data_IF_853014653204
#
_entry.id   IF_853014653204
#
_cell.length_a   1.000
_cell.length_b   1.000
_cell.length_c   1.000
_cell.angle_alpha   90.00
_cell.angle_beta   90.00
_cell.angle_gamma   90.00
#
_symmetry.space_group_name_H-M   'P 1'
#
loop_
_entity.id
_entity.type
_entity.pdbx_description
1 polymer ?
#
# COMPACT_ATOMS: atom_id res chain seq x y z
N UNK A 1 -59.14 -74.44 18.72
CA UNK A 1 -59.68 -74.41 17.09
C UNK A 1 -59.53 -73.54 16.24
N UNK A 2 -58.88 -74.22 14.74
CA UNK A 2 -59.60 -73.00 13.41
C UNK A 2 -59.92 -71.61 12.90
N UNK A 3 -58.87 -71.73 11.96
CA UNK A 3 -58.45 -71.98 10.92
C UNK A 3 -58.43 -70.99 9.47
N UNK A 4 -57.16 -70.37 9.01
CA UNK A 4 -57.16 -69.94 7.61
C UNK A 4 -57.30 -68.44 7.25
N UNK A 5 -56.19 -68.11 6.93
CA UNK A 5 -55.71 -67.72 5.79
C UNK A 5 -57.29 -67.11 4.32
N UNK A 6 -56.99 -65.71 4.27
CA UNK A 6 -57.22 -65.44 2.83
C UNK A 6 -56.79 -63.70 2.68
N UNK A 7 -55.96 -63.69 1.48
CA UNK A 7 -55.78 -62.39 0.62
C UNK A 7 -56.95 -62.14 -0.05
N UNK A 8 -57.47 -61.13 -0.06
CA UNK A 8 -57.64 -59.89 -0.66
C UNK A 8 -57.06 -58.18 -1.08
N UNK A 9 -56.14 -57.94 -1.80
CA UNK A 9 -56.03 -56.51 -2.00
C UNK A 9 -56.93 -55.39 -2.52
N UNK A 10 -56.83 -54.57 -1.67
CA UNK A 10 -57.51 -53.34 -2.29
C UNK A 10 -56.64 -52.00 -1.87
N UNK A 11 -55.02 -52.05 -2.86
CA UNK A 11 -54.53 -50.69 -2.46
C UNK A 11 -56.09 -49.58 -3.33
N UNK A 12 -55.82 -47.95 -2.54
CA UNK A 12 -56.78 -47.03 -3.16
C UNK A 12 -56.50 -45.87 -2.10
N UNK A 13 -55.62 -45.40 -2.20
CA UNK A 13 -56.00 -44.07 -2.05
C UNK A 13 -55.69 -43.25 -0.28
N UNK A 14 -55.23 -42.90 0.53
CA UNK A 14 -55.14 -42.05 1.65
C UNK A 14 -54.27 -40.66 1.47
N UNK A 15 -55.34 -39.89 0.94
CA UNK A 15 -54.69 -38.40 0.77
C UNK A 15 -54.11 -37.95 2.36
N UNK A 16 -52.68 -38.11 2.20
CA UNK A 16 -52.19 -37.28 3.67
C UNK A 16 -51.93 -35.91 3.19
N UNK A 17 -52.93 -35.47 3.39
CA UNK A 17 -52.80 -33.76 3.49
C UNK A 17 -51.71 -33.47 4.99
N UNK A 18 -50.66 -33.74 4.36
CA UNK A 18 -49.27 -32.82 4.61
C UNK A 18 -49.17 -31.70 4.50
N UNK A 19 -49.47 -30.79 5.17
CA UNK A 19 -49.26 -29.46 5.44
C UNK A 19 -47.93 -29.19 5.58
N UNK A 20 -46.97 -29.26 4.39
CA UNK A 20 -46.43 -28.23 4.58
C UNK A 20 -45.67 -27.03 4.88
N UNK A 21 -45.80 -26.61 6.36
CA UNK A 21 -45.46 -25.14 6.11
C UNK A 21 -44.20 -24.82 5.81
N UNK A 22 -44.34 -24.28 3.92
CA UNK A 22 -43.57 -23.80 3.49
C UNK A 22 -42.86 -22.33 4.58
N UNK A 23 -41.95 -22.31 5.38
CA UNK A 23 -41.23 -21.13 5.64
C UNK A 23 -40.83 -20.52 4.31
N UNK A 24 -41.67 -19.24 3.76
CA UNK A 24 -40.99 -18.42 3.04
C UNK A 24 -39.77 -17.48 3.66
N UNK A 25 -38.82 -17.74 3.85
CA UNK A 25 -37.58 -16.82 4.13
C UNK A 25 -38.31 -15.63 3.28
N UNK A 26 -38.50 -14.49 4.19
CA UNK A 26 -39.20 -12.98 3.97
C UNK A 26 -38.40 -12.27 3.12
N UNK A 27 -38.11 -11.54 2.16
CA UNK A 27 -37.39 -11.28 1.64
C UNK A 27 -36.65 -10.14 2.40
N UNK A 28 -35.06 -10.13 2.30
CA UNK A 28 -34.66 -8.96 2.82
C UNK A 28 -34.67 -7.32 2.30
N UNK A 29 -35.22 -6.12 2.51
CA UNK A 29 -35.53 -5.10 1.59
C UNK A 29 -34.24 -4.14 2.31
N UNK A 30 -33.79 -2.89 1.21
CA UNK A 30 -33.00 -1.66 1.50
C UNK A 30 -33.73 -0.48 1.37
N UNK A 31 -33.64 0.31 2.66
CA UNK A 31 -34.10 1.57 2.52
C UNK A 31 -32.56 2.44 2.51
N UNK A 32 -32.94 3.59 1.72
CA UNK A 32 -31.33 4.20 1.57
C UNK A 32 -31.90 5.79 1.76
N UNK A 33 -31.97 6.66 2.78
CA UNK A 33 -32.11 7.99 3.18
C UNK A 33 -33.61 8.00 2.79
N UNK A 34 -34.33 7.01 3.79
CA UNK A 34 -35.45 6.93 3.97
C UNK A 34 -36.47 6.87 2.67
N UNK A 35 -35.89 6.18 1.83
CA UNK A 35 -36.98 5.50 0.55
C UNK A 35 -36.11 3.89 0.05
N UNK A 36 -37.55 3.11 -0.56
CA UNK A 36 -37.08 2.11 -0.79
C UNK A 36 -36.09 2.00 -1.68
N UNK A 37 -34.81 1.26 -1.59
CA UNK A 37 -34.03 1.05 -2.96
C UNK A 37 -34.50 -0.29 -3.52
N UNK A 38 -35.23 -0.71 -4.65
CA UNK A 38 -35.45 -1.87 -5.16
C UNK A 38 -34.20 -2.38 -6.16
N UNK A 39 -33.97 -3.30 -5.56
CA UNK A 39 -32.38 -4.47 -6.54
C UNK A 39 -32.80 -5.02 -7.19
N UNK A 40 -32.08 -5.18 -8.82
CA UNK A 40 -32.24 -6.47 -9.72
C UNK A 40 -31.90 -7.79 -9.05
N UNK A 41 -31.04 -8.04 -7.97
CA UNK A 41 -30.45 -8.97 -6.90
C UNK A 41 -31.22 -8.66 -5.64
N UNK A 42 -31.52 -9.89 -4.80
CA UNK A 42 -32.10 -9.59 -4.04
C UNK A 42 -30.78 -9.62 -2.51
N UNK A 43 -31.31 -8.81 -1.85
CA UNK A 43 -30.18 -9.02 -0.66
C UNK A 43 -30.11 -10.30 -0.38
N UNK A 44 -28.65 -10.94 0.40
CA UNK A 44 -29.01 -11.69 1.23
C UNK A 44 -27.88 -11.82 2.66
N UNK A 45 -28.07 -13.04 3.58
CA UNK A 45 -27.55 -13.08 4.81
C UNK A 45 -26.95 -14.39 4.93
N UNK A 46 -25.65 -14.16 4.86
CA UNK A 46 -24.36 -14.94 4.96
C UNK A 46 -23.90 -14.89 6.04
N UNK A 47 -23.56 -15.85 6.70
CA UNK A 47 -23.02 -15.78 8.13
C UNK A 47 -23.64 -14.91 9.41
N UNK A 48 -24.75 -14.58 9.64
CA UNK A 48 -25.83 -13.36 10.40
C UNK A 48 -24.87 -11.98 9.75
N UNK A 49 -24.37 -11.93 8.28
CA UNK A 49 -24.02 -10.55 7.65
C UNK A 49 -24.71 -10.23 6.24
N UNK A 50 -25.16 -9.19 6.05
CA UNK A 50 -26.13 -9.11 5.23
C UNK A 50 -24.96 -8.24 4.03
N UNK A 51 -25.58 -9.13 2.67
CA UNK A 51 -24.88 -9.44 1.58
C UNK A 51 -25.72 -8.10 0.84
N UNK A 52 -24.84 -7.32 0.11
CA UNK A 52 -26.16 -6.51 -0.92
C UNK A 52 -25.40 -6.28 -2.01
N UNK A 53 -26.04 -6.02 -3.21
CA UNK A 53 -25.74 -5.70 -4.55
C UNK A 53 -25.26 -4.93 -4.88
N UNK A 54 -23.64 -4.97 -4.88
CA UNK A 54 -22.52 -3.99 -4.86
C UNK A 54 -23.39 -2.04 -5.42
N UNK A 55 -23.13 -2.34 -6.65
CA UNK A 55 -23.20 -1.37 -7.64
C UNK A 55 -24.37 -0.38 -7.37
N UNK A 56 -25.88 -1.02 -7.12
CA UNK A 56 -27.35 -0.95 -6.75
C UNK A 56 -27.46 0.03 -5.81
N UNK A 57 -27.08 -0.26 -4.69
CA UNK A 57 -26.47 0.29 -3.42
C UNK A 57 -25.96 1.94 -3.13
N UNK A 58 -24.75 1.46 -4.15
CA UNK A 58 -23.51 2.62 -4.04
C UNK A 58 -23.55 3.62 -5.11
N UNK A 59 -23.92 3.35 -6.13
CA UNK A 59 -24.69 4.46 -7.06
C UNK A 59 -25.83 4.92 -7.05
N UNK A 60 -26.78 4.79 -6.21
CA UNK A 60 -27.66 5.17 -5.80
C UNK A 60 -27.07 6.21 -4.65
N UNK A 61 -26.09 6.38 -3.75
CA UNK A 61 -25.61 7.32 -3.09
C UNK A 61 -24.84 8.26 -3.69
N UNK A 62 -24.17 8.02 -4.98
CA UNK A 62 -23.99 8.95 -5.35
C UNK A 62 -22.03 8.61 -5.73
N UNK A 63 -21.91 7.52 -5.16
CA UNK A 63 -20.58 7.33 -5.21
C UNK A 63 -20.16 6.75 -6.56
N UNK A 64 -18.78 6.52 -6.92
CA UNK A 64 -18.22 6.22 -8.33
C UNK A 64 -17.79 4.80 -7.95
N UNK A 65 -18.03 3.68 -9.20
CA UNK A 65 -18.04 2.37 -9.12
C UNK A 65 -17.03 2.11 -10.01
N UNK A 66 -16.46 1.14 -10.04
CA UNK A 66 -15.97 0.32 -10.79
C UNK A 66 -15.27 -1.19 -10.28
N UNK A 67 -15.19 -2.29 -11.77
CA UNK A 67 -14.82 -3.88 -11.72
C UNK A 67 -13.88 -3.74 -12.72
N UNK A 68 -12.89 -4.72 -11.35
CA UNK A 68 -11.86 -5.05 -12.60
C UNK A 68 -12.13 -6.54 -11.88
N UNK A 69 -12.15 -7.46 -14.11
CA UNK A 69 -12.34 -8.79 -14.15
C UNK A 69 -11.38 -9.45 -13.65
N UNK A 70 -9.75 -9.06 -14.13
CA UNK A 70 -8.98 -9.61 -14.16
C UNK A 70 -8.07 -9.99 -12.44
N UNK A 71 -8.39 -9.00 -11.63
CA UNK A 71 -8.18 -8.93 -10.14
C UNK A 71 -9.73 -10.00 -9.05
N UNK A 72 -10.85 -9.71 -9.99
CA UNK A 72 -11.69 -9.57 -9.37
C UNK A 72 -12.31 -9.04 -8.15
N UNK A 73 -12.27 -7.54 -8.60
CA UNK A 73 -12.13 -6.50 -7.43
C UNK A 73 -12.82 -4.94 -8.01
N UNK A 74 -14.08 -5.06 -6.98
CA UNK A 74 -14.71 -3.46 -6.70
C UNK A 74 -14.39 -2.62 -6.41
N UNK A 75 -14.29 -1.36 -6.90
CA UNK A 75 -13.80 -0.86 -6.36
C UNK A 75 -15.22 0.42 -6.20
N UNK A 76 -15.42 1.75 -4.89
CA UNK A 76 -16.23 2.32 -4.62
C UNK A 76 -15.46 3.26 -3.95
N UNK A 77 -15.81 4.85 -4.53
CA UNK A 77 -15.63 5.85 -4.50
C UNK A 77 -16.53 7.10 -3.97
N UNK A 78 -16.90 7.35 -2.70
CA UNK A 78 -18.26 8.53 -2.29
C UNK A 78 -16.94 9.40 -1.35
N UNK A 79 -17.00 10.68 -1.98
CA UNK A 79 -16.03 12.19 -1.55
C UNK A 79 -14.61 11.24 -1.74
N UNK A 80 -13.74 11.47 -0.13
CA UNK A 80 -12.24 11.25 0.05
C UNK A 80 -12.72 9.98 0.34
N UNK A 81 -13.63 9.18 0.17
CA UNK A 81 -13.50 7.78 1.08
C UNK A 81 -13.25 6.70 -0.30
N UNK A 82 -12.35 6.13 -0.54
CA UNK A 82 -12.28 4.69 -1.14
C UNK A 82 -12.54 3.37 -0.92
N UNK A 83 -13.44 2.44 -0.93
CA UNK A 83 -13.11 0.96 -0.51
C UNK A 83 -12.85 0.06 -1.98
N UNK A 84 -11.84 -0.80 -1.88
CA UNK A 84 -11.69 -1.55 -3.01
C UNK A 84 -12.19 -3.38 -1.86
N UNK A 85 -12.52 -4.05 -2.62
CA UNK A 85 -12.93 -5.68 -1.84
C UNK A 85 -12.77 -6.69 -3.27
N UNK A 86 -12.50 -7.78 -2.84
CA UNK A 86 -11.86 -8.70 -3.94
C UNK A 86 -13.04 -9.55 -3.57
N UNK A 87 -13.13 -10.36 -4.66
CA UNK A 87 -14.36 -11.59 -4.33
C UNK A 87 -13.62 -13.13 -3.89
N UNK A 88 -13.98 -13.30 -2.72
CA UNK A 88 -13.58 -14.74 -2.28
C UNK A 88 -12.77 -13.92 -1.18
N UNK A 89 -12.43 -12.93 -1.03
CA UNK A 89 -11.38 -12.63 0.41
C UNK A 89 -11.68 -11.54 1.04
N UNK A 90 -11.07 -11.83 2.37
CA UNK A 90 -11.66 -11.21 3.61
C UNK A 90 -10.54 -10.30 4.40
N UNK A 91 -10.16 -9.84 2.88
CA UNK A 91 -9.06 -8.91 3.42
C UNK A 91 -9.86 -7.38 2.21
N UNK A 92 -10.00 -6.15 2.94
CA UNK A 92 -10.53 -5.22 1.51
C UNK A 92 -9.14 -3.95 1.93
N UNK A 93 -9.52 -3.35 0.96
CA UNK A 93 -8.72 -2.12 1.16
C UNK A 93 -9.97 -0.50 1.75
N UNK A 94 -9.49 0.56 2.18
CA UNK A 94 -10.00 1.58 2.72
C UNK A 94 -9.10 2.74 3.07
N UNK A 95 -9.43 3.37 1.48
CA UNK A 95 -8.34 4.47 1.32
C UNK A 95 -6.77 4.02 1.79
N UNK A 96 -6.89 3.00 0.90
CA UNK A 96 -5.57 2.40 0.48
C UNK A 96 -5.07 1.40 1.73
N UNK A 97 -5.57 1.69 3.03
CA UNK A 97 -5.30 0.78 4.21
C UNK A 97 -6.14 -0.04 3.90
N UNK A 98 -5.29 -1.95 4.33
CA UNK A 98 -5.84 -3.12 4.82
C UNK A 98 -6.57 -2.50 5.93
N UNK A 99 -8.27 -3.71 5.71
CA UNK A 99 -9.13 -3.91 6.34
C UNK A 99 -9.53 -5.13 6.54
N UNK A 100 -9.93 -6.35 7.81
CA UNK A 100 -10.36 -7.46 7.73
C UNK A 100 -12.48 -7.76 7.10
N UNK A 101 -12.80 -8.43 7.44
CA UNK A 101 -14.23 -7.99 6.79
C UNK A 101 -14.24 -9.88 7.24
N UNK A 102 -15.61 -10.12 8.25
CA UNK A 102 -15.98 -11.38 8.64
C UNK A 102 -16.21 -12.55 7.28
N UNK A 103 -16.82 -11.90 6.64
CA UNK A 103 -17.64 -12.41 5.33
C UNK A 103 -17.05 -11.75 4.55
N UNK A 104 -16.31 -12.55 2.86
CA UNK A 104 -15.75 -12.40 1.58
C UNK A 104 -17.03 -11.60 0.72
N UNK A 105 -16.21 -10.76 -0.39
CA UNK A 105 -17.68 -10.72 -1.17
C UNK A 105 -17.53 -12.02 -2.07
N UNK A 106 -18.75 -11.44 -2.63
CA UNK A 106 -19.24 -13.14 -3.81
C UNK A 106 -19.81 -12.83 -5.19
N UNK A 107 -20.28 -13.87 -5.39
CA UNK A 107 -20.77 -13.71 -7.00
C UNK A 107 -21.89 -14.13 -7.20
N UNK A 108 -23.50 -13.61 -6.84
CA UNK A 108 -24.33 -14.70 -6.81
C UNK A 108 -25.42 -13.78 -8.26
N UNK A 109 -25.69 -14.86 -9.05
CA UNK A 109 -26.63 -14.30 -10.24
C UNK A 109 -25.65 -13.30 -10.98
N UNK A 110 -24.64 -13.78 -11.19
CA UNK A 110 -23.83 -12.43 -12.16
C UNK A 110 -23.85 -11.26 -10.95
N UNK A 111 -23.52 -11.19 -10.25
CA UNK A 111 -23.91 -9.64 -9.62
C UNK A 111 -22.98 -9.84 -8.19
N UNK A 112 -22.29 -8.56 -7.91
CA UNK A 112 -21.54 -8.89 -6.99
C UNK A 112 -21.98 -8.17 -5.53
N UNK A 113 -22.27 -9.12 -4.99
CA UNK A 113 -22.23 -9.22 -3.58
C UNK A 113 -21.26 -8.80 -2.56
N UNK A 114 -21.54 -7.33 -2.01
CA UNK A 114 -20.30 -7.15 -0.76
C UNK A 114 -20.83 -7.20 0.71
N UNK A 115 -20.37 -7.72 1.85
CA UNK A 115 -21.16 -7.35 2.83
C UNK A 115 -20.80 -5.93 3.17
N UNK A 116 -22.27 -5.21 3.42
CA UNK A 116 -23.02 -4.36 3.29
C UNK A 116 -22.62 -3.35 4.20
N UNK A 117 -22.01 -3.64 5.62
CA UNK A 117 -21.78 -2.90 6.94
C UNK A 117 -20.25 -2.26 6.28
N UNK A 118 -19.39 -3.28 5.98
CA UNK A 118 -18.05 -3.07 5.81
C UNK A 118 -17.89 -2.28 5.18
N UNK A 119 -18.26 -1.97 3.77
CA UNK A 119 -18.11 -1.37 2.72
C UNK A 119 -18.69 0.01 2.77
N UNK A 120 -20.17 0.21 4.16
CA UNK A 120 -20.68 1.42 3.86
C UNK A 120 -20.11 2.17 5.12
N UNK A 121 -19.83 1.86 6.34
CA UNK A 121 -19.35 2.28 7.00
C UNK A 121 -17.74 2.92 6.88
N UNK A 122 -17.34 2.30 6.27
CA UNK A 122 -15.79 2.62 5.66
C UNK A 122 -15.99 3.81 4.71
N UNK A 123 -17.31 3.98 3.75
CA UNK A 123 -17.49 5.24 3.30
C UNK A 123 -18.33 6.04 3.90
N UNK A 124 -18.10 6.09 5.66
CA UNK A 124 -18.45 7.10 6.69
C UNK A 124 -19.81 6.76 6.65
N UNK A 125 -20.87 6.17 6.12
CA UNK A 125 -22.41 5.88 6.31
C UNK A 125 -22.71 4.82 7.21
N UNK A 126 -24.33 5.26 7.96
CA UNK A 126 -24.57 4.72 8.92
C UNK A 126 -25.30 3.67 8.43
N UNK A 127 -25.65 2.66 8.70
CA UNK A 127 -26.26 1.57 8.72
C UNK A 127 -26.63 0.66 9.94
N UNK A 128 -28.29 0.57 9.95
CA UNK A 128 -28.96 -0.35 10.67
C UNK A 128 -29.29 -1.33 10.42
N UNK A 129 -30.50 -1.89 11.04
CA UNK A 129 -31.27 -3.60 10.91
C UNK A 129 -32.19 -2.97 12.14
N UNK A 130 -33.40 -3.04 10.75
CA UNK A 130 -34.67 -3.34 11.47
C UNK A 130 -35.16 -5.23 11.06
N UNK A 131 -35.54 -5.47 12.44
CA UNK A 131 -35.23 -7.28 12.46
C UNK A 131 -37.29 -7.30 12.12
N UNK A 132 -37.85 -6.48 12.24
CA UNK A 132 -39.51 -6.67 12.35
C UNK A 132 -39.86 -6.50 11.08
N UNK A 133 -39.10 -6.02 10.27
CA UNK A 133 -39.14 -6.11 9.39
C UNK A 133 -38.67 -6.24 7.54
N UNK A 134 -37.81 -7.11 8.18
CA UNK A 134 -36.12 -7.19 7.74
C UNK A 134 -35.69 -6.19 6.24
N UNK A 135 -35.24 -5.29 7.37
CA UNK A 135 -35.03 -4.26 6.47
C UNK A 135 -33.67 -3.58 6.58
N UNK A 136 -32.85 -3.25 5.96
CA UNK A 136 -31.39 -2.64 6.18
C UNK A 136 -31.69 -1.49 5.69
N UNK A 137 -31.47 -0.39 6.88
CA UNK A 137 -31.69 1.13 6.78
C UNK A 137 -30.21 1.78 6.37
N UNK A 138 -30.10 2.14 5.28
CA UNK A 138 -29.04 2.92 4.79
C UNK A 138 -28.94 4.37 4.98
N UNK A 139 -28.37 5.63 5.93
CA UNK A 139 -28.14 6.71 6.04
C UNK A 139 -26.86 7.14 5.40
N UNK A 140 -26.77 7.53 3.91
CA UNK A 140 -25.44 8.08 3.34
C UNK A 140 -24.91 9.36 4.47
N UNK A 141 -23.26 9.64 4.23
CA UNK A 141 -22.89 10.29 5.39
C UNK A 141 -23.23 11.69 5.43
N UNK A 142 -23.52 11.92 6.54
CA UNK A 142 -24.07 13.36 7.16
C UNK A 142 -22.91 14.16 6.59
N UNK A 143 -23.42 15.68 5.85
CA UNK A 143 -21.91 16.61 5.99
C UNK A 143 -21.32 17.47 6.90
N UNK A 144 -19.68 16.23 6.85
CA UNK A 144 -18.62 16.28 7.55
C UNK A 144 -18.54 17.90 8.25
N UNK A 145 -19.06 18.32 8.86
CA UNK A 145 -18.72 19.61 8.91
C UNK A 145 -16.95 20.07 8.94
N UNK A 146 -16.14 20.65 7.95
CA UNK A 146 -15.22 20.42 7.52
C UNK A 146 -13.98 21.93 8.66
N UNK A 147 -13.14 21.25 8.82
CA UNK A 147 -12.46 22.03 9.92
C UNK A 147 -11.91 23.20 8.86
N UNK A 148 -12.20 24.21 9.62
CA UNK A 148 -11.78 25.77 8.66
C UNK A 148 -10.23 25.74 9.66
N UNK A 149 -9.17 26.04 8.31
CA UNK A 149 -8.25 26.85 8.14
C UNK A 149 -8.22 28.32 8.54
N UNK A 150 -8.08 29.06 9.66
CA UNK A 150 -8.11 30.41 10.05
C UNK A 150 -7.16 31.35 10.13
N UNK A 151 -6.10 30.49 10.24
CA UNK A 151 -4.93 31.13 9.91
C UNK A 151 -3.49 30.26 9.37
N UNK A 152 -2.43 30.77 8.75
CA UNK A 152 -1.29 30.36 7.87
C UNK A 152 -0.30 31.27 8.22
N UNK A 153 0.77 31.13 9.42
CA UNK A 153 1.57 32.50 9.54
C UNK A 153 3.09 31.79 9.94
N UNK A 154 4.05 33.25 9.11
CA UNK A 154 5.39 32.39 9.58
C UNK A 154 5.95 32.97 10.89
N UNK A 155 6.57 31.93 11.87
CA UNK A 155 7.55 32.50 12.81
C UNK A 155 8.86 32.18 12.91
N UNK A 156 9.49 33.24 13.19
CA UNK A 156 11.14 33.24 12.93
C UNK A 156 11.85 32.87 14.47
N UNK A 157 12.31 31.78 14.71
CA UNK A 157 13.08 31.22 16.11
C UNK A 157 14.47 31.70 16.22
N UNK A 158 15.46 31.57 17.01
CA UNK A 158 16.50 31.44 17.77
C UNK A 158 17.26 30.24 16.25
N UNK A 159 16.51 29.11 16.13
CA UNK A 159 17.35 28.25 15.61
C UNK A 159 16.19 27.29 14.43
N UNK A 160 15.22 28.10 14.00
CA UNK A 160 14.40 27.73 12.63
C UNK A 160 13.68 28.75 11.77
N UNK A 161 12.81 28.52 11.27
CA UNK A 161 11.54 29.10 10.56
C UNK A 161 10.59 28.20 10.66
N UNK A 162 9.56 28.24 11.25
CA UNK A 162 8.08 27.48 11.50
C UNK A 162 6.68 28.24 10.85
N UNK A 163 6.03 27.56 10.33
CA UNK A 163 4.92 27.97 9.95
C UNK A 163 4.15 27.46 10.77
N UNK A 164 2.94 28.12 11.08
CA UNK A 164 2.12 27.94 11.87
C UNK A 164 0.93 27.98 11.38
N UNK A 165 0.10 26.64 11.73
CA UNK A 165 -1.37 27.05 10.88
C UNK A 165 -2.27 26.45 11.85
N UNK A 166 -3.28 27.36 12.04
CA UNK A 166 -4.07 27.23 13.43
C UNK A 166 -5.85 26.85 12.50
N UNK A 167 -6.60 25.79 13.29
CA UNK A 167 -7.73 25.46 13.03
C UNK A 167 -8.93 25.91 14.03
N UNK A 168 -9.81 25.82 13.77
CA UNK A 168 -10.86 26.13 14.43
C UNK A 168 -11.57 25.00 15.02
N UNK A 169 -11.30 23.78 14.94
CA UNK A 169 -11.31 22.54 15.21
C UNK A 169 -10.38 21.92 15.11
N UNK A 170 -10.34 20.40 15.73
CA UNK A 170 -9.15 19.22 15.63
C UNK A 170 -8.80 18.52 13.89
N UNK A 171 -7.31 19.10 13.67
CA UNK A 171 -7.27 18.61 12.94
C UNK A 171 -7.09 17.19 12.81
N UNK A 172 -7.34 16.15 12.25
CA UNK A 172 -8.03 15.41 11.61
C UNK A 172 -7.01 14.01 10.97
N UNK A 173 -6.35 14.77 9.99
CA UNK A 173 -5.07 14.25 9.44
C UNK A 173 -4.63 15.79 8.49
N UNK A 174 -3.20 14.46 8.02
CA UNK A 174 -1.55 15.63 7.31
C UNK A 174 -0.79 14.65 6.75
N UNK A 175 -0.94 15.05 5.42
CA UNK A 175 0.20 14.19 4.70
C UNK A 175 1.17 15.53 3.97
N UNK A 176 2.39 15.11 3.86
CA UNK A 176 3.08 15.55 3.44
C UNK A 176 4.07 15.50 1.73
N UNK A 177 4.40 16.19 1.10
CA UNK A 177 5.09 15.94 -0.49
C UNK A 177 5.87 17.05 -0.93
N UNK A 178 6.81 16.72 -1.69
CA UNK A 178 7.83 17.36 -1.80
C UNK A 178 7.71 17.96 -3.41
N UNK A 179 8.52 19.14 -3.92
CA UNK A 179 8.85 18.87 -5.95
C UNK A 179 10.36 19.40 -5.72
N UNK A 180 11.00 18.52 -6.61
CA UNK A 180 12.83 18.89 -7.03
C UNK A 180 12.92 20.46 -8.13
N UNK A 181 11.86 20.63 -8.77
CA UNK A 181 12.03 21.51 -10.25
C UNK A 181 10.78 22.71 -10.12
N UNK A 182 10.65 23.81 -9.43
CA UNK A 182 11.48 24.20 -8.60
C UNK A 182 11.21 23.34 -6.98
N UNK A 183 12.45 23.72 -6.48
CA UNK A 183 12.48 22.91 -5.40
C UNK A 183 11.31 23.26 -4.04
N UNK A 184 10.63 22.54 -3.89
CA UNK A 184 9.09 22.70 -2.85
C UNK A 184 9.30 21.52 -2.07
N UNK A 185 8.66 21.85 -0.65
CA UNK A 185 8.21 21.17 0.56
C UNK A 185 6.34 21.51 0.66
N UNK A 186 5.66 20.60 0.62
CA UNK A 186 4.45 20.70 1.28
C UNK A 186 3.30 19.51 2.29
N UNK A 187 2.42 20.31 2.68
CA UNK A 187 1.85 19.47 3.49
C UNK A 187 -0.06 19.84 2.95
N UNK A 188 -0.60 18.86 3.19
CA UNK A 188 -2.15 19.05 2.80
C UNK A 188 -2.72 18.50 4.15
N UNK A 189 -3.92 19.29 4.63
CA UNK A 189 -4.62 19.02 5.58
C UNK A 189 -5.94 18.44 5.28
N UNK A 190 -6.46 17.48 5.73
CA UNK A 190 -7.60 16.65 5.13
C UNK A 190 -8.84 17.10 6.09
N UNK A 191 -9.62 16.82 5.23
CA UNK A 191 -11.13 17.07 6.12
C UNK A 191 -10.89 18.78 6.67
N UNK A 192 -10.31 19.34 5.81
CA UNK A 192 -10.72 20.81 6.03
C UNK A 192 -10.80 21.93 5.04
N UNK A 193 -11.36 23.03 5.24
CA UNK A 193 -11.39 24.13 4.57
C UNK A 193 -10.73 25.19 4.65
N UNK A 194 -10.34 25.91 3.44
CA UNK A 194 -9.77 27.52 4.07
C UNK A 194 -10.58 28.78 3.02
N UNK A 195 -11.03 29.04 4.05
CA UNK A 195 -11.90 30.35 3.45
C UNK A 195 -11.93 31.09 2.46
N UNK A 196 -10.62 31.55 2.74
CA UNK A 196 -9.86 32.68 1.70
C UNK A 196 -9.56 32.10 0.45
N UNK A 197 -9.59 30.58 0.15
CA UNK A 197 -8.89 30.05 -0.64
C UNK A 197 -7.44 30.17 -1.09
N UNK A 198 -7.22 31.66 -1.43
CA UNK A 198 -6.02 31.31 -1.55
C UNK A 198 -5.31 32.09 -0.96
N UNK A 199 -4.20 31.96 -0.76
CA UNK A 199 -2.97 33.11 0.16
C UNK A 199 -1.48 32.61 0.09
N UNK A 200 -0.57 33.97 0.38
CA UNK A 200 0.78 33.62 0.16
C UNK A 200 1.55 34.57 1.13
N UNK A 201 3.18 34.12 1.86
CA UNK A 201 3.36 34.88 2.73
C UNK A 201 4.92 35.11 1.74
N UNK A 202 5.28 36.03 1.61
CA UNK A 202 6.03 36.70 0.62
C UNK A 202 8.07 37.29 1.02
N UNK A 203 7.63 36.20 2.19
CA UNK A 203 9.18 36.20 2.97
C UNK A 203 9.73 35.30 2.69
N UNK A 204 11.36 36.25 2.19
CA UNK A 204 12.19 35.25 1.52
C UNK A 204 13.35 35.29 2.75
N UNK A 205 13.87 33.83 2.88
CA UNK A 205 15.18 33.45 4.17
C UNK A 205 15.96 32.73 3.42
N UNK A 206 17.18 32.32 4.11
CA UNK A 206 18.40 31.26 4.05
C UNK A 206 17.44 30.02 3.32
N UNK A 207 16.54 29.28 3.36
CA UNK A 207 15.82 28.34 3.39
C UNK A 207 15.13 28.22 2.14
N UNK A 208 13.79 29.32 2.20
CA UNK A 208 12.95 29.54 1.48
C UNK A 208 12.62 30.59 0.58
N UNK A 209 12.17 30.77 -0.17
CA UNK A 209 11.77 31.83 -1.36
C UNK A 209 10.31 32.76 -1.03
N UNK A 210 9.66 31.38 -0.54
CA UNK A 210 8.27 32.08 -0.03
C UNK A 210 7.25 30.74 0.05
N UNK A 211 5.98 31.02 1.02
CA UNK A 211 4.81 29.39 1.56
C UNK A 211 3.79 30.29 0.45
N UNK A 212 3.34 29.36 -0.02
CA UNK A 212 1.59 29.63 -0.89
C UNK A 212 0.87 28.45 -0.18
N UNK A 213 -0.41 29.05 0.02
CA UNK A 213 -1.64 28.34 0.36
C UNK A 213 -2.85 28.01 -0.32
N UNK A 214 -3.74 27.12 -0.47
CA UNK A 214 -5.33 27.25 -1.11
C UNK A 214 -5.82 26.08 -0.71
N UNK A 215 -7.13 26.03 -0.58
CA UNK A 215 -7.53 25.36 -0.85
C UNK A 215 -7.77 24.37 -2.27
N UNK A 216 -6.99 23.13 -2.21
CA UNK A 216 -6.66 22.39 -3.14
C UNK A 216 -8.08 21.46 -3.72
N UNK A 217 -8.96 21.05 -3.15
CA UNK A 217 -10.01 20.31 -3.26
C UNK A 217 -11.09 21.04 -2.45
N UNK A 218 -12.13 19.95 -2.28
CA UNK A 218 -13.36 20.44 -1.63
C UNK A 218 -13.43 20.32 0.13
N UNK A 219 -12.33 19.50 0.03
CA UNK A 219 -11.97 18.95 1.58
C UNK A 219 -10.32 18.90 1.96
N UNK A 220 -10.00 19.51 1.19
CA UNK A 220 -8.21 19.57 1.37
C UNK A 220 -7.97 21.08 1.60
N UNK A 221 -6.72 21.47 2.22
CA UNK A 221 -6.19 22.72 2.42
C UNK A 221 -4.67 22.36 2.33
N UNK A 222 -3.87 22.91 1.09
CA UNK A 222 -2.76 22.75 0.84
C UNK A 222 -1.94 23.35 0.58
N UNK A 223 -0.69 23.10 1.74
CA UNK A 223 0.72 24.77 2.01
C UNK A 223 1.75 24.22 1.24
N UNK A 224 2.69 24.94 0.38
CA UNK A 224 3.48 24.62 -0.79
C UNK A 224 4.57 25.79 0.08
N UNK A 225 5.99 25.21 0.21
CA UNK A 225 7.04 26.29 0.85
C UNK A 225 8.19 25.94 -0.33
N UNK A 226 8.37 27.03 -0.99
CA UNK A 226 9.16 27.16 -2.03
C UNK A 226 10.71 27.17 -1.56
N UNK A 227 11.09 26.27 -1.48
CA UNK A 227 12.70 25.73 -1.11
C UNK A 227 13.86 26.27 -1.94
N UNK A 228 15.39 26.79 -0.93
CA UNK A 228 16.15 27.23 -2.21
C UNK A 228 16.80 26.09 -2.17
N UNK A 229 16.81 24.91 -1.10
CA UNK A 229 17.79 23.88 -1.60
C UNK A 229 16.97 22.72 -0.88
N UNK A 230 16.94 21.35 -0.95
CA UNK A 230 16.52 20.19 -0.76
C UNK A 230 16.39 20.38 1.00
N UNK A 231 15.42 20.46 1.68
CA UNK A 231 15.34 20.02 2.93
C UNK A 231 13.82 20.11 3.12
N UNK A 232 13.24 18.92 4.23
CA UNK A 232 12.12 18.69 4.85
C UNK A 232 12.04 19.46 5.63
N UNK A 233 10.68 20.12 6.16
CA UNK A 233 9.96 20.69 7.42
C UNK A 233 9.77 19.81 8.26
N UNK A 234 9.88 19.81 9.54
CA UNK A 234 9.44 18.58 10.42
C UNK A 234 7.89 18.94 11.11
N UNK A 235 7.17 18.38 11.16
CA UNK A 235 5.67 18.47 10.86
C UNK A 235 5.13 18.02 12.56
N UNK A 236 4.81 18.72 13.56
CA UNK A 236 4.31 18.32 14.61
C UNK A 236 2.93 19.09 14.80
N UNK A 237 1.82 18.30 15.03
CA UNK A 237 0.29 18.98 15.75
C UNK A 237 0.75 19.56 17.47
N UNK A 238 0.07 20.24 17.49
CA UNK A 238 -0.47 20.75 19.40
C UNK A 238 -1.24 19.64 19.96
N UNK A 239 -1.09 19.96 20.84
CA UNK A 239 -1.41 18.51 21.96
C UNK A 239 -2.95 18.34 21.77
N UNK A 240 -3.88 19.61 21.53
CA UNK A 240 -5.00 19.90 21.40
C UNK A 240 -5.95 19.85 19.65
N UNK A 241 -4.63 19.24 18.76
CA UNK A 241 -4.77 19.08 17.75
C UNK A 241 -5.55 20.34 16.69
N UNK A 242 -5.48 21.90 16.93
CA UNK A 242 -5.80 22.45 16.52
C UNK A 242 -4.69 23.87 15.88
N UNK A 243 -3.84 22.97 15.77
CA UNK A 243 -2.33 23.69 15.07
C UNK A 243 -1.82 22.73 14.07
N UNK A 244 -1.48 22.83 13.13
CA UNK A 244 -0.14 22.53 13.16
C UNK A 244 1.06 23.16 12.83
N UNK A 245 2.34 22.51 12.73
CA UNK A 245 3.89 23.48 13.06
C UNK A 245 4.63 22.74 11.86
N UNK A 246 5.23 23.49 11.25
CA UNK A 246 6.11 22.91 9.65
C UNK A 246 7.63 23.75 10.29
N UNK A 247 8.46 22.66 10.86
CA UNK A 247 9.80 23.45 11.52
C UNK A 247 10.93 23.48 9.96
N UNK A 248 11.87 24.35 9.70
CA UNK A 248 12.99 24.18 9.26
C UNK A 248 14.06 24.99 9.75
N UNK A 249 15.06 24.25 10.41
CA UNK A 249 16.30 24.44 11.22
C UNK A 249 17.04 25.28 10.49
N UNK A 250 17.79 26.58 10.91
CA UNK A 250 18.83 27.54 10.05
C UNK A 250 19.61 26.64 10.29
N UNK A 251 20.64 27.16 8.84
CA UNK A 251 21.57 26.09 8.95
C UNK A 251 23.09 26.99 9.76
N UNK A 252 23.60 26.28 10.45
CA UNK A 252 24.71 26.50 11.38
C UNK A 252 25.55 27.71 10.74
N UNK A 253 26.31 28.87 10.74
CA UNK A 253 26.95 29.63 10.30
C UNK A 253 28.41 29.51 10.65
N UNK A 254 28.87 28.59 11.63
CA UNK A 254 30.27 28.03 12.45
C UNK A 254 30.75 26.66 11.89
N UNK A 255 30.46 26.04 10.58
CA UNK A 255 31.50 25.01 10.84
C UNK A 255 31.92 25.31 9.41
N UNK A 256 32.90 26.39 8.87
CA UNK A 256 33.82 25.90 8.09
C UNK A 256 34.58 24.77 7.75
N UNK A 257 34.67 23.54 7.10
CA UNK A 257 35.22 22.65 7.11
C UNK A 257 36.29 22.62 6.18
N UNK A 258 37.14 23.08 6.35
CA UNK A 258 38.73 22.93 5.93
C UNK A 258 39.12 21.63 5.75
N UNK A 259 39.29 21.01 4.67
CA UNK A 259 39.82 20.02 4.43
C UNK A 259 39.81 19.19 3.54
N UNK A 260 40.10 19.83 2.16
CA UNK A 260 40.37 18.36 0.85
C UNK A 260 41.28 17.72 1.35
N UNK A 261 40.99 16.41 0.87
CA UNK A 261 41.99 15.37 0.74
C UNK A 261 42.16 14.43 -0.60
N UNK A 262 43.45 14.68 -1.09
CA UNK A 262 43.47 14.17 -2.18
C UNK A 262 43.36 12.33 -2.21
N UNK A 263 43.25 12.18 -3.91
CA UNK A 263 42.65 10.77 -4.45
C UNK A 263 43.32 9.09 -3.11
N UNK A 264 42.15 8.76 -2.67
CA UNK A 264 42.03 7.30 -2.47
C UNK A 264 40.47 7.20 -2.41
N UNK A 265 39.62 5.84 -3.40
CA UNK A 265 38.28 5.65 -3.22
C UNK A 265 37.42 6.19 -1.78
N UNK A 266 36.88 6.75 -1.78
CA UNK A 266 35.88 7.51 -0.42
C UNK A 266 34.26 8.02 -1.09
N UNK A 267 33.68 7.34 -1.40
CA UNK A 267 32.25 8.33 -1.40
C UNK A 267 31.65 7.71 -0.43
N UNK A 268 30.96 8.36 0.93
CA UNK A 268 30.31 7.55 2.01
C UNK A 268 29.37 6.53 1.73
N UNK A 269 29.64 5.71 2.58
CA UNK A 269 28.38 4.51 2.81
C UNK A 269 27.13 5.11 3.12
N UNK A 270 26.22 4.65 2.15
CA UNK A 270 24.79 4.92 2.28
C UNK A 270 24.94 5.77 3.71
N UNK A 271 23.63 7.49 2.94
CA UNK A 271 23.87 8.49 3.64
C UNK A 271 23.07 7.78 5.09
N UNK A 272 23.73 8.22 6.51
CA UNK A 272 23.12 7.95 7.59
C UNK A 272 21.83 8.17 7.84
N UNK A 273 21.25 9.14 7.16
CA UNK A 273 20.17 9.50 7.11
C UNK A 273 19.39 10.13 5.88
N UNK A 274 18.38 9.24 5.55
CA UNK A 274 17.52 9.65 4.23
C UNK A 274 15.88 10.29 4.22
N UNK A 275 15.62 11.30 4.75
CA UNK A 275 14.98 11.83 4.30
C UNK A 275 13.55 11.35 3.14
N UNK A 276 14.12 10.33 2.53
CA UNK A 276 13.40 10.17 1.08
C UNK A 276 12.33 9.04 1.99
N UNK A 277 13.28 8.30 2.88
CA UNK A 277 13.11 6.91 3.31
C UNK A 277 12.28 6.88 4.59
N UNK A 278 12.33 8.50 5.39
CA UNK A 278 11.63 8.44 6.29
C UNK A 278 10.59 8.09 6.71
N UNK A 279 9.78 7.73 7.05
CA UNK A 279 8.31 7.26 7.37
C UNK A 279 7.74 6.48 6.41
N UNK A 280 8.49 5.86 5.56
CA UNK A 280 8.21 5.38 4.33
C UNK A 280 8.34 3.75 5.09
N UNK A 281 6.69 2.67 5.00
CA UNK A 281 7.24 1.35 5.42
C UNK A 281 7.52 0.58 4.12
N UNK A 282 8.96 0.14 4.28
CA UNK A 282 9.57 -0.88 3.54
C UNK A 282 9.28 -2.49 3.86
N UNK A 283 8.65 -3.35 2.91
CA UNK A 283 8.71 -4.54 3.40
C UNK A 283 9.86 -5.14 2.62
N UNK A 284 10.73 -6.01 3.26
CA UNK A 284 11.37 -6.92 2.74
C UNK A 284 10.85 -8.67 2.56
N UNK A 285 10.78 -8.91 1.53
CA UNK A 285 10.63 -10.34 0.73
C UNK A 285 11.72 -11.14 1.10
N UNK A 286 12.15 -12.13 1.40
CA UNK A 286 12.91 -13.42 1.39
C UNK A 286 13.18 -14.25 0.62
N UNK A 287 13.54 -14.79 -0.62
CA UNK A 287 13.11 -15.33 -1.27
C UNK A 287 13.71 -17.18 -0.73
N UNK A 288 12.47 -17.43 -1.09
CA UNK A 288 12.13 -19.34 -0.23
C UNK A 288 12.35 -19.40 1.34
N UNK A 289 13.14 -20.58 1.51
CA UNK A 289 13.33 -20.61 3.23
C UNK A 289 12.67 -21.84 3.46
N UNK A 290 13.16 -22.34 4.57
CA UNK A 290 12.61 -23.87 4.96
C UNK A 290 13.02 -24.90 4.12
N UNK A 291 11.72 -25.53 3.96
CA UNK A 291 12.04 -27.00 2.94
C UNK A 291 12.10 -26.29 1.29
N UNK A 292 11.91 -25.22 1.18
CA UNK A 292 12.48 -24.37 -0.20
C UNK A 292 13.53 -23.94 0.24
N UNK A 293 14.12 -24.40 -0.97
CA UNK A 293 15.72 -24.05 -0.82
C UNK A 293 16.34 -23.30 -1.55
N UNK A 294 15.29 -23.15 -2.66
CA UNK A 294 15.24 -22.28 -4.45
C UNK A 294 16.53 -23.02 -4.79
N UNK A 295 17.48 -22.00 -5.55
CA UNK A 295 18.67 -22.65 -6.97
C UNK A 295 19.74 -23.18 -5.62
N UNK A 296 19.97 -23.88 -6.15
CA UNK A 296 21.61 -24.79 -5.57
C UNK A 296 22.88 -24.95 -6.58
N UNK A 297 24.05 -24.60 -5.70
CA UNK A 297 25.43 -24.53 -6.74
C UNK A 297 26.35 -25.12 -6.03
N UNK A 298 27.44 -25.79 -6.51
CA UNK A 298 28.06 -26.14 -5.55
C UNK A 298 29.48 -24.89 -5.69
N UNK A 299 29.98 -24.84 -4.83
CA UNK A 299 31.35 -23.83 -4.57
C UNK A 299 32.81 -24.25 -3.59
N UNK A 300 33.45 -24.21 -4.21
CA UNK A 300 35.00 -25.15 -3.38
C UNK A 300 34.68 -26.21 -2.63
N UNK A 301 33.73 -27.19 -3.23
CA UNK A 301 33.48 -28.69 -2.71
C UNK A 301 31.95 -28.21 -1.60
N UNK A 302 31.41 -27.01 -1.49
CA UNK A 302 30.17 -26.94 -0.80
C UNK A 302 29.12 -26.04 -1.50
N UNK A 303 28.25 -27.32 -0.86
CA UNK A 303 26.78 -26.27 -1.26
C UNK A 303 26.15 -25.08 -1.02
N UNK A 304 26.06 -24.24 -1.88
CA UNK A 304 25.37 -22.99 -1.66
C UNK A 304 23.79 -23.02 -2.09
N UNK A 305 23.09 -22.88 -1.19
CA UNK A 305 21.81 -22.26 -1.53
C UNK A 305 20.81 -21.19 -1.24
N UNK A 306 19.97 -20.41 -2.42
CA UNK A 306 19.78 -19.48 -2.49
C UNK A 306 19.19 -18.94 -1.65
N UNK A 307 18.22 -19.60 -0.94
CA UNK A 307 17.70 -19.17 0.29
C UNK A 307 18.86 -18.67 1.63
N UNK A 308 19.91 -19.12 1.27
CA UNK A 308 20.75 -18.89 2.34
C UNK A 308 21.61 -17.27 1.89
N UNK A 309 21.69 -17.06 0.73
CA UNK A 309 22.38 -15.87 -0.20
C UNK A 309 21.55 -14.72 -0.02
N UNK A 310 20.05 -15.39 0.06
CA UNK A 310 19.45 -14.04 -0.21
C UNK A 310 18.74 -13.77 1.20
N UNK A 311 18.55 -14.15 1.93
CA UNK A 311 18.69 -14.01 4.00
C UNK A 311 19.95 -13.21 4.23
N UNK A 312 21.03 -13.58 3.54
CA UNK A 312 22.18 -12.66 3.91
C UNK A 312 22.20 -11.20 3.40
N UNK A 313 21.65 -11.28 2.06
CA UNK A 313 21.19 -9.94 1.28
C UNK A 313 20.77 -9.20 2.30
N UNK A 314 19.43 -10.10 2.25
CA UNK A 314 18.19 -9.21 3.16
C UNK A 314 18.21 -8.72 3.94
N UNK A 315 18.97 -8.94 5.03
CA UNK A 315 19.68 -8.77 6.43
C UNK A 315 20.11 -7.43 6.70
N UNK A 316 21.25 -7.62 5.30
CA UNK A 316 21.91 -6.29 5.15
C UNK A 316 21.36 -4.71 4.81
N UNK A 317 20.65 -5.25 3.54
CA UNK A 317 19.12 -4.47 3.14
C UNK A 317 18.77 -3.92 4.51
N UNK A 318 17.90 -4.41 5.38
CA UNK A 318 17.51 -4.11 6.56
C UNK A 318 18.18 -3.29 7.67
N UNK A 319 19.46 -3.66 7.76
CA UNK A 319 20.36 -2.69 9.03
C UNK A 319 20.19 -1.55 7.94
N UNK A 320 20.52 -1.34 6.67
CA UNK A 320 20.85 -0.30 5.97
C UNK A 320 19.85 0.57 5.88
N UNK A 321 18.61 0.18 5.48
CA UNK A 321 17.05 0.67 4.92
C UNK A 321 16.74 1.49 6.34
N UNK A 322 17.04 1.12 7.61
CA UNK A 322 16.69 1.57 8.76
C UNK A 322 17.16 2.71 9.19
N UNK A 323 18.92 2.59 8.91
CA UNK A 323 19.78 3.52 9.28
C UNK A 323 19.58 4.72 8.17
N UNK A 324 18.64 4.09 7.15
CA UNK A 324 18.35 5.60 6.36
C UNK A 324 17.09 6.34 6.46
N UNK A 325 16.36 5.40 7.82
CA UNK A 325 15.24 6.16 8.42
C UNK A 325 13.68 5.71 7.66
N UNK A 326 13.99 4.19 7.56
CA UNK A 326 12.95 3.51 6.72
C UNK A 326 12.09 3.03 7.83
N UNK A 327 11.13 2.48 8.24
CA UNK A 327 9.95 2.08 8.85
C UNK A 327 10.59 0.21 8.08
N UNK A 328 11.12 -0.76 8.69
CA UNK A 328 11.53 -1.86 7.68
C UNK A 328 10.88 -2.98 8.46
N UNK A 329 10.31 -3.97 7.84
CA UNK A 329 9.74 -5.77 7.68
C UNK A 329 10.12 -6.18 7.32
N UNK A 330 10.91 -7.19 7.63
CA UNK A 330 11.66 -8.16 7.21
C UNK A 330 10.57 -9.56 7.25
N UNK A 331 9.99 -10.27 6.35
CA UNK A 331 9.20 -11.05 6.51
C UNK A 331 9.99 -12.84 7.12
N UNK A 332 10.83 -12.30 6.68
CA UNK A 332 11.59 -13.69 7.74
C UNK A 332 12.74 -13.17 7.81
N UNK A 333 13.69 -13.45 9.05
CA UNK A 333 14.95 -13.04 9.28
C UNK A 333 15.92 -14.49 10.41
N UNK A 334 15.29 -15.56 9.58
CA UNK A 334 15.57 -16.73 9.73
C UNK A 334 15.38 -18.14 8.80
N UNK A 335 15.90 -19.02 8.70
CA UNK A 335 15.72 -20.48 7.56
C UNK A 335 14.32 -20.48 8.17
N UNK A 336 13.41 -20.33 7.83
CA UNK A 336 11.89 -20.72 7.70
C UNK A 336 10.84 -20.68 6.12
N UNK A 337 10.35 -21.67 6.08
CA UNK A 337 9.19 -21.78 4.85
C UNK A 337 8.60 -20.85 5.15
N UNK A 338 8.02 -19.92 3.81
CA UNK A 338 6.71 -19.51 3.26
C UNK A 338 6.57 -19.61 2.49
N UNK A 339 4.94 -19.70 2.25
CA UNK A 339 4.11 -19.83 0.89
C UNK A 339 4.52 -18.54 0.23
N UNK A 340 4.18 -19.05 -1.19
CA UNK A 340 4.13 -17.97 -2.06
C UNK A 340 3.36 -16.41 -2.08
N UNK A 341 1.79 -17.20 -1.87
CA UNK A 341 0.38 -15.85 -1.61
C UNK A 341 1.05 -15.45 -0.34
N UNK A 342 1.43 -16.03 0.99
CA UNK A 342 2.03 -15.40 2.02
C UNK A 342 2.58 -14.08 2.27
N UNK A 343 3.70 -14.41 1.36
CA UNK A 343 4.23 -12.56 0.87
C UNK A 343 3.78 -11.76 0.75
N UNK A 344 3.30 -11.38 -0.59
CA UNK A 344 2.39 -10.45 -0.83
C UNK A 344 0.97 -9.84 0.34
N UNK A 345 0.60 -10.68 0.53
CA UNK A 345 -0.51 -10.71 2.10
C UNK A 345 0.19 -9.93 2.82
N UNK A 346 1.12 -10.83 3.58
CA UNK A 346 2.66 -10.36 4.47
C UNK A 346 2.11 -8.35 4.32
N UNK A 347 3.11 -8.03 3.18
CA UNK A 347 2.95 -6.95 2.81
C UNK A 347 2.22 -6.10 2.55
N UNK A 348 0.80 -6.56 2.31
CA UNK A 348 -0.39 -5.47 2.02
C UNK A 348 -0.97 -5.55 3.60
N UNK A 349 -1.25 -6.78 3.95
CA UNK A 349 -1.74 -6.47 5.80
C UNK A 349 -0.91 -5.45 6.67
N UNK A 350 0.55 -4.90 6.19
CA UNK A 350 1.17 -4.73 7.02
C UNK A 350 1.10 -2.85 6.31
N UNK A 351 0.48 -2.88 5.74
CA UNK A 351 0.32 -1.20 4.53
C UNK A 351 1.55 -0.77 4.25
N UNK A 352 2.47 -1.97 3.61
CA UNK A 352 3.80 -1.50 3.07
C UNK A 352 3.70 -0.25 1.98
N UNK A 353 4.72 0.87 2.12
CA UNK A 353 4.86 1.57 0.55
C UNK A 353 5.36 1.30 -0.41
N UNK A 354 6.25 -0.05 -0.07
CA UNK A 354 7.25 -1.32 -1.06
C UNK A 354 7.29 -1.86 -0.70
N UNK A 355 6.98 -3.08 -1.33
CA UNK A 355 7.80 -4.43 -1.50
C UNK A 355 9.30 -4.80 -2.03
N UNK A 356 10.01 -5.17 -1.35
CA UNK A 356 11.24 -5.42 -2.07
C UNK A 356 11.44 -6.90 -1.82
N UNK A 357 11.85 -8.26 -2.93
CA UNK A 357 11.73 -9.34 -3.18
C UNK A 357 12.96 -9.49 -3.32
N UNK A 358 14.13 -10.48 -2.47
CA UNK A 358 15.03 -10.48 -2.76
C UNK A 358 15.44 -11.87 -3.26
N UNK A 359 16.07 -11.70 -4.61
CA UNK A 359 16.32 -13.22 -5.18
C UNK A 359 17.76 -13.79 -6.20
N UNK A 360 18.44 -14.64 -6.27
CA UNK A 360 19.23 -15.05 -7.32
C UNK A 360 18.76 -16.18 -7.79
N UNK A 361 18.83 -15.49 -9.21
CA UNK A 361 18.64 -16.27 -10.27
C UNK A 361 19.04 -17.71 -10.51
N UNK A 362 18.95 -18.45 -11.55
CA UNK A 362 19.56 -20.03 -11.93
C UNK A 362 18.90 -20.23 -13.45
N UNK A 363 19.58 -20.89 -14.05
CA UNK A 363 19.21 -21.61 -15.48
C UNK A 363 19.24 -23.03 -15.53
N UNK A 364 18.83 -23.87 -16.31
CA UNK A 364 19.35 -25.16 -17.05
C UNK A 364 20.50 -25.11 -17.44
N UNK A 365 21.04 -24.06 -17.85
CA UNK A 365 22.40 -24.24 -18.32
C UNK A 365 23.32 -23.10 -17.77
N UNK A 366 24.75 -23.33 -17.61
CA UNK A 366 25.55 -22.42 -17.12
C UNK A 366 25.87 -20.82 -17.94
N UNK A 367 25.06 -21.16 -18.93
CA UNK A 367 25.59 -19.55 -20.19
C UNK A 367 24.91 -18.63 -19.59
N UNK A 368 23.64 -18.59 -19.59
CA UNK A 368 22.95 -17.12 -18.77
C UNK A 368 24.00 -16.32 -17.22
N UNK A 369 23.51 -14.83 -17.32
CA UNK A 369 25.01 -14.30 -16.20
C UNK A 369 24.27 -13.36 -16.50
N UNK A 370 24.42 -12.52 -15.06
CA UNK A 370 24.05 -10.81 -14.58
C UNK A 370 22.99 -10.99 -14.13
N UNK A 371 22.93 -9.38 -13.61
CA UNK A 371 21.27 -9.04 -12.63
C UNK A 371 20.18 -8.63 -13.53
N UNK A 372 18.81 -9.10 -13.33
CA UNK A 372 17.87 -8.37 -13.88
C UNK A 372 16.97 -7.66 -12.10
N UNK A 373 16.00 -6.90 -12.78
CA UNK A 373 14.73 -6.53 -11.65
C UNK A 373 13.36 -7.03 -12.72
N UNK A 374 12.37 -7.85 -11.87
CA UNK A 374 11.28 -7.73 -12.47
C UNK A 374 10.21 -6.91 -11.64
N UNK A 375 9.41 -6.38 -12.39
CA UNK A 375 7.93 -5.56 -11.72
C UNK A 375 6.86 -6.00 -12.27
N UNK A 376 5.60 -5.42 -11.92
CA UNK A 376 4.80 -4.92 -12.77
C UNK A 376 3.98 -3.70 -12.44
N UNK A 377 3.88 -3.35 -14.22
CA UNK A 377 3.13 -2.13 -14.14
C UNK A 377 1.65 -2.07 -14.06
N UNK A 378 1.07 -1.65 -12.72
CA UNK A 378 -0.04 -1.43 -12.51
C UNK A 378 -0.51 -0.31 -12.60
N UNK A 379 -1.90 0.38 -12.92
CA UNK A 379 -2.90 1.47 -12.94
C UNK A 379 -2.59 1.96 -11.76
N UNK A 380 -2.55 2.85 -11.93
CA UNK A 380 -2.51 4.41 -10.90
C UNK A 380 -1.42 3.98 -9.71
N UNK A 381 -0.42 2.90 -9.89
CA UNK A 381 1.12 3.34 -8.83
C UNK A 381 1.62 4.54 -8.20
N UNK A 382 1.47 5.52 -9.46
CA UNK A 382 2.10 6.58 -9.44
C UNK A 382 1.58 7.70 -8.72
N UNK A 383 0.34 7.06 -9.02
CA UNK A 383 -1.26 8.65 -8.26
C UNK A 383 -0.88 7.97 -6.95
N UNK A 384 -1.00 7.06 -6.81
CA UNK A 384 -1.16 6.21 -5.34
C UNK A 384 -0.05 6.85 -4.39
N UNK A 385 1.04 6.04 -4.77
CA UNK A 385 2.45 6.33 -3.64
C UNK A 385 3.33 7.15 -4.64
N UNK A 386 3.72 7.95 -5.65
CA UNK A 386 3.99 8.54 -6.15
C UNK A 386 5.23 8.28 -6.51
N UNK A 387 5.20 6.93 -6.59
CA UNK A 387 6.93 6.53 -8.01
C UNK A 387 5.91 4.96 -8.36
N UNK A 388 6.40 4.07 -9.16
CA UNK A 388 6.18 3.03 -9.79
C UNK A 388 6.83 2.15 -9.57
N UNK A 389 6.42 0.70 -9.45
CA UNK A 389 7.11 -0.28 -9.56
C UNK A 389 8.26 -0.33 -10.86
N UNK A 390 7.93 0.33 -12.09
CA UNK A 390 9.18 0.16 -12.91
C UNK A 390 10.29 1.11 -12.24
N UNK A 391 9.88 2.63 -11.94
CA UNK A 391 11.48 3.74 -11.34
C UNK A 391 12.30 2.73 -10.43
N UNK A 392 11.44 2.35 -9.63
CA UNK A 392 12.02 1.23 -8.60
C UNK A 392 12.64 0.79 -9.32
N UNK A 393 12.27 -0.18 -10.29
CA UNK A 393 13.09 -1.64 -10.90
C UNK A 393 14.19 -0.68 -11.51
N UNK A 394 14.29 0.35 -12.37
CA UNK A 394 15.35 1.21 -13.58
C UNK A 394 16.63 1.08 -12.37
N UNK A 395 15.85 2.15 -11.31
CA UNK A 395 16.98 2.67 -10.65
C UNK A 395 17.74 1.42 -9.57
N UNK A 396 16.88 0.15 -9.17
CA UNK A 396 18.08 -0.66 -8.55
C UNK A 396 18.74 -1.61 -9.55
N UNK A 397 18.25 -1.14 -10.68
CA UNK A 397 19.20 -2.51 -11.77
C UNK A 397 20.36 -1.28 -12.25
N UNK A 398 20.29 -0.24 -12.20
CA UNK A 398 21.12 0.32 -12.60
C UNK A 398 22.63 0.61 -11.37
N UNK A 399 22.24 0.66 -10.23
CA UNK A 399 22.94 0.84 -8.68
C UNK A 399 23.65 -0.74 -9.07
N UNK A 400 22.81 -1.78 -9.34
CA UNK A 400 23.44 -3.50 -9.40
C UNK A 400 24.35 -3.68 -10.36
N UNK A 401 24.44 -2.84 -11.56
CA UNK A 401 25.34 -2.96 -12.65
C UNK A 401 26.37 -2.25 -12.25
N UNK A 402 26.11 -0.90 -11.53
CA UNK A 402 27.43 -0.14 -11.10
C UNK A 402 27.95 -1.07 -10.23
N UNK A 403 27.52 -1.29 -8.80
CA UNK A 403 28.44 -1.78 -7.77
C UNK A 403 29.08 -2.89 -8.07
N UNK A 404 28.02 -4.05 -8.70
CA UNK A 404 28.26 -5.79 -8.78
C UNK A 404 28.97 -5.65 -9.96
N UNK A 405 28.99 -4.82 -11.26
CA UNK A 405 29.80 -4.96 -12.26
C UNK A 405 29.02 -6.03 -13.22
N UNK A 406 28.09 -6.77 -12.45
CA UNK A 406 27.46 -8.33 -13.47
C UNK A 406 26.91 -7.49 -14.61
N UNK A 407 26.60 -8.35 -15.80
CA UNK A 407 26.05 -7.99 -17.15
C UNK A 407 24.90 -7.45 -16.56
N UNK A 408 24.44 -6.73 -17.57
CA UNK A 408 22.83 -5.85 -17.74
C UNK A 408 22.01 -6.70 -18.50
N UNK A 409 21.19 -7.23 -17.49
CA UNK A 409 19.79 -8.21 -18.17
C UNK A 409 18.78 -6.96 -18.44
N UNK A 410 18.69 -5.90 -17.50
CA UNK A 410 17.47 -5.08 -18.05
C UNK A 410 16.86 -4.61 -16.74
N UNK A 411 15.73 -4.59 -16.91
CA UNK A 411 14.23 -4.81 -16.32
C UNK A 411 13.32 -5.57 -17.06
N UNK A 412 12.16 -6.28 -16.43
CA UNK A 412 10.97 -6.86 -16.97
C UNK A 412 9.74 -6.65 -16.12
N UNK A 413 8.97 -6.71 -17.20
CA UNK A 413 7.35 -6.03 -17.07
C UNK A 413 6.61 -7.67 -16.92
N UNK A 414 6.46 -8.10 -15.43
CA UNK A 414 6.33 -9.97 -15.48
C UNK A 414 4.60 -9.75 -14.45
N UNK A 415 3.34 -9.26 -15.07
CA UNK A 415 2.33 -9.34 -14.28
C UNK A 415 2.25 -10.83 -13.88
N UNK A 416 2.45 -12.03 -14.53
CA UNK A 416 1.99 -13.76 -13.82
C UNK A 416 2.80 -13.94 -12.54
N UNK A 417 4.16 -13.02 -12.00
CA UNK A 417 4.22 -13.33 -10.80
C UNK A 417 3.79 -13.08 -9.47
N UNK A 418 3.08 -13.77 -8.58
CA UNK A 418 2.50 -13.84 -7.20
C UNK A 418 2.79 -12.23 -6.27
N UNK A 419 4.00 -12.58 -6.35
CA UNK A 419 4.69 -11.48 -5.42
C UNK A 419 3.89 -9.83 -5.92
N UNK A 420 4.64 -9.94 -7.52
CA UNK A 420 3.71 -9.06 -7.73
C UNK A 420 2.91 -8.47 -7.89
N UNK A 421 1.90 -9.32 -8.80
CA UNK A 421 0.22 -9.41 -9.11
C UNK A 421 -0.41 -9.23 -7.92
N UNK A 422 -0.44 -9.71 -6.67
CA UNK A 422 -1.12 -9.75 -5.74
C UNK A 422 -0.43 -8.46 -4.94
N UNK A 423 0.63 -8.11 -4.52
CA UNK A 423 1.24 -6.90 -3.74
C UNK A 423 -0.20 -5.53 -4.92
N UNK A 424 -0.14 -4.37 -3.37
CA UNK A 424 -1.14 -3.47 -3.56
C UNK A 424 -0.13 -2.50 -3.89
N UNK A 425 1.07 -2.06 -3.17
CA UNK A 425 2.13 -0.74 -3.44
C UNK A 425 2.73 -1.58 -4.39
N UNK A 426 3.79 -0.42 -5.08
CA UNK A 426 4.58 -0.79 -6.21
C UNK A 426 5.63 -1.78 -5.51
N UNK A 427 5.90 -2.93 -6.49
CA UNK A 427 6.78 -4.36 -6.30
C UNK A 427 7.92 -4.94 -7.19
N UNK A 428 9.10 -5.11 -6.59
CA UNK A 428 10.13 -5.38 -7.48
C UNK A 428 10.45 -6.72 -6.57
N UNK A 429 11.16 -7.93 -7.77
CA UNK A 429 11.52 -8.83 -7.13
C UNK A 429 12.89 -8.63 -8.21
N UNK A 430 14.10 -8.60 -7.58
CA UNK A 430 15.42 -8.48 -7.83
C UNK A 430 16.35 -9.82 -8.04
N UNK A 431 16.87 -10.33 -9.28
CA UNK A 431 17.57 -11.28 -9.08
C UNK A 431 19.02 -10.60 -10.12
N UNK A 432 19.47 -11.01 -8.32
CA UNK A 432 21.55 -10.52 -8.21
C UNK A 432 22.53 -10.65 -9.02
N UNK A 433 22.09 -12.07 -9.11
CA UNK A 433 23.31 -13.31 -10.17
C UNK A 433 22.80 -14.13 -10.42
N UNK A 434 23.34 -15.41 -11.30
CA UNK A 434 23.18 -16.47 -11.76
C UNK A 434 23.56 -17.70 -10.92
N UNK A 435 23.18 -18.68 -9.74
CA UNK A 435 23.86 -19.14 -8.95
C UNK A 435 24.50 -20.62 -10.28
N UNK A 436 23.54 -20.67 -11.10
CA UNK A 436 23.83 -21.56 -12.08
C UNK A 436 25.23 -21.28 -13.15
N UNK A 437 25.61 -20.04 -13.28
CA UNK A 437 27.03 -19.32 -13.82
C UNK A 437 28.34 -19.58 -12.73
N UNK A 438 29.26 -19.91 -13.13
CA UNK A 438 30.56 -20.09 -12.35
C UNK A 438 31.46 -18.39 -12.15
N UNK A 439 31.04 -17.45 -13.05
CA UNK A 439 31.80 -16.35 -12.81
C UNK A 439 30.73 -15.81 -11.75
N UNK A 440 29.59 -15.37 -12.39
CA UNK A 440 28.63 -15.05 -11.33
C UNK A 440 28.76 -15.80 -9.66
N UNK A 441 28.66 -16.90 -9.66
CA UNK A 441 28.33 -17.45 -8.56
C UNK A 441 29.82 -17.06 -7.72
N UNK A 442 31.49 -17.68 -8.65
CA UNK A 442 32.45 -17.16 -7.65
C UNK A 442 32.33 -15.73 -7.24
N UNK A 443 31.66 -14.75 -7.40
CA UNK A 443 31.08 -13.36 -6.89
C UNK A 443 30.27 -13.12 -5.78
N UNK A 444 29.01 -14.07 -5.98
CA UNK A 444 27.61 -13.99 -5.17
C UNK A 444 27.68 -14.26 -4.01
N UNK A 445 29.46 -15.47 -3.56
CA UNK A 445 29.69 -16.32 -2.20
C UNK A 445 30.49 -15.22 -1.61
N UNK A 446 31.30 -14.30 -2.28
CA UNK A 446 32.02 -13.38 -1.58
C UNK A 446 31.00 -11.88 -0.74
N UNK A 447 31.75 -11.74 0.69
CA UNK A 447 30.93 -10.90 1.71
C UNK A 447 31.06 -9.52 0.62
N UNK A 448 31.91 -9.30 -0.15
CA UNK A 448 31.70 -7.76 -1.03
C UNK A 448 30.53 -7.90 -1.95
N UNK A 449 30.51 -8.84 -2.46
CA UNK A 449 29.22 -8.75 -3.46
C UNK A 449 27.83 -8.77 -2.83
N UNK A 450 27.59 -9.50 -2.04
CA UNK A 450 26.77 -9.45 -1.01
C UNK A 450 26.24 -7.81 -0.11
N UNK A 451 27.67 -7.10 -0.01
CA UNK A 451 27.34 -5.83 0.25
C UNK A 451 27.15 -5.00 -0.72
N UNK A 452 28.00 -4.83 -1.72
CA UNK A 452 27.61 -4.34 -2.86
C UNK A 452 26.37 -4.62 -3.67
N UNK A 453 25.25 -5.59 -3.88
CA UNK A 453 23.95 -5.78 -4.14
C UNK A 453 23.17 -4.99 -2.68
N UNK A 454 23.31 -5.27 -1.57
CA UNK A 454 22.78 -4.51 -0.63
C UNK A 454 22.56 -3.44 -0.71
N UNK A 455 23.76 -2.40 -0.85
CA UNK A 455 24.10 -1.19 -1.05
C UNK A 455 22.99 -0.40 -2.69
N UNK A 456 23.46 -1.64 -3.70
CA UNK A 456 22.60 -1.37 -4.98
C UNK A 456 20.88 -0.96 -4.87
N UNK A 457 20.73 -2.18 -3.64
CA UNK A 457 19.26 -2.02 -3.44
C UNK A 457 18.76 -0.73 -2.86
N UNK A 458 19.54 -0.70 -1.70
CA UNK A 458 18.91 0.65 -0.99
C UNK A 458 19.45 1.84 -1.65
N UNK A 459 19.86 1.99 -2.19
CA UNK A 459 20.42 3.47 -3.62
C UNK A 459 19.11 3.49 -4.31
N UNK A 460 19.20 2.40 -4.93
CA UNK A 460 18.06 2.06 -5.88
C UNK A 460 16.36 2.81 -5.18
N UNK A 461 15.81 2.27 -4.04
CA UNK A 461 14.89 2.39 -3.78
C UNK A 461 14.79 3.75 -2.98
N UNK A 462 15.62 4.05 -2.22
CA UNK A 462 16.06 5.61 -1.94
C UNK A 462 15.91 6.30 -3.05
N UNK A 463 16.33 6.46 -4.11
CA UNK A 463 16.48 7.13 -5.44
C UNK A 463 14.92 7.01 -6.47
N UNK A 464 14.59 6.29 -6.32
CA UNK A 464 13.04 5.66 -6.21
C UNK A 464 12.00 6.74 -5.58
N UNK A 465 11.87 6.46 -4.07
CA UNK A 465 11.60 7.15 -3.36
C UNK A 465 11.64 8.92 -3.89
N UNK A 466 12.61 9.37 -4.55
CA UNK A 466 13.25 10.36 -5.00
C UNK A 466 12.29 10.75 -6.47
N UNK A 467 12.26 9.93 -7.27
CA UNK A 467 11.45 10.23 -8.31
C UNK A 467 10.31 10.42 -8.48
N UNK A 468 9.48 10.58 -7.26
CA UNK A 468 8.31 10.92 -6.79
C UNK A 468 7.88 12.23 -6.78
N UNK A 469 9.22 12.97 -7.20
CA UNK A 469 9.19 14.54 -6.53
C UNK A 469 9.51 15.28 -8.08
N UNK A 470 9.82 14.33 -9.27
CA UNK A 470 10.17 14.96 -10.55
C UNK A 470 8.37 15.03 -11.78
N UNK A 471 7.73 14.40 -11.09
CA UNK A 471 6.66 14.64 -11.85
C UNK A 471 5.39 15.32 -11.62
#
# INVERSE_FOLDING_TARGET
MTNKLRILVLIGIIIILGSGFAFANSKVTIQLDGEILETDVDPIIVNDRTMVPYRAVLEAMGAEVSWEPAARMATAVLGSHRVQVTIDQTIGFVNGKTKSMDVPPMIVNDRTLIPLRFVLENLNCGVDWDNENRMVIINSPENVDLTEINSIELEETESSYRIVVQANDVIKNTSTFAYEEPVRYGIDICNATFPEGIGQISEENDIFYGIRFSQFNEDTVRIVVDLKEKLAGKVKLSDNRTEVFIEFDKLNQNQEDDNEPNGERDEPLIPELDWRASGKHIVIDVGHGGSDSGALAKYNGTVIYEKDLNLSIALRIYELLQKAGANVTILRDKDVYMTLYSRPEAANTLNADLLVSIHNNSATTSAPNGTEVLYYNKEDEKSIYGFTSQEVAELIQKELVKETGLKDRGIKDCPHLAVLNKSLMPAVIIEGGFLSNPNDLQRMVTEEFKEAYAISVVRGVINALNSSVEN
#
